data_IF_320284543343
#
_entry.id   IF_320284543343
#
_cell.length_a   1.000
_cell.length_b   1.000
_cell.length_c   1.000
_cell.angle_alpha   90.00
_cell.angle_beta   90.00
_cell.angle_gamma   90.00
#
_symmetry.space_group_name_H-M   'P 1'
#
loop_
_entity.id
_entity.type
_entity.pdbx_description
1 polymer ?
#
# COMPACT_ATOMS: atom_id res chain seq x y z
N UNK A 1 16.67 8.97 -3.24
CA UNK A 1 16.38 7.65 -3.17
C UNK A 1 14.80 6.97 -3.71
N UNK A 2 14.37 6.01 -3.70
CA UNK A 2 12.66 5.58 -4.25
C UNK A 2 12.36 4.37 -2.78
N UNK A 3 11.21 4.76 -2.04
CA UNK A 3 11.12 4.16 -0.94
C UNK A 3 9.87 3.74 -1.08
N UNK A 4 9.11 2.49 -1.27
CA UNK A 4 8.55 1.38 -1.59
C UNK A 4 7.90 1.14 -0.32
N UNK A 5 6.11 1.45 0.14
CA UNK A 5 5.60 0.85 1.12
C UNK A 5 4.58 0.20 0.66
N UNK A 6 4.76 -1.33 1.21
CA UNK A 6 3.95 -2.59 0.87
C UNK A 6 3.00 -2.89 1.84
N UNK A 7 2.62 -3.73 1.97
CA UNK A 7 1.35 -3.95 2.69
C UNK A 7 -0.24 -4.24 2.38
N UNK A 8 -0.48 -4.82 3.47
CA UNK A 8 -2.83 -5.25 2.86
C UNK A 8 -3.37 -3.81 2.96
N UNK A 9 -4.21 -3.74 2.15
CA UNK A 9 -5.42 -2.47 2.32
C UNK A 9 -6.12 -2.18 3.73
N UNK A 10 -5.65 -1.03 3.96
CA UNK A 10 -6.19 0.26 5.12
C UNK A 10 -4.92 -0.08 6.10
N UNK A 11 -4.01 -1.16 6.23
CA UNK A 11 -2.78 -0.37 6.76
C UNK A 11 -2.25 0.72 7.07
N UNK A 12 -2.37 1.63 6.21
CA UNK A 12 -1.72 2.81 6.67
C UNK A 12 -0.42 3.25 5.73
N UNK A 13 -0.69 2.83 4.63
CA UNK A 13 0.72 2.85 3.38
C UNK A 13 0.47 4.53 3.05
N UNK A 14 -0.79 4.96 2.28
CA UNK A 14 -0.76 5.63 2.04
C UNK A 14 -0.54 6.95 2.63
N UNK A 15 -1.00 7.47 4.22
CA UNK A 15 -1.37 7.89 5.02
C UNK A 15 0.02 7.87 5.82
N UNK A 16 0.53 6.90 5.83
CA UNK A 16 2.55 6.73 6.38
C UNK A 16 3.04 7.05 5.15
N UNK A 17 2.77 6.96 4.29
CA UNK A 17 3.95 7.53 3.08
C UNK A 17 3.83 9.05 2.91
N UNK A 18 2.85 9.99 2.67
CA UNK A 18 2.59 11.13 2.50
C UNK A 18 3.44 11.55 3.72
N UNK A 19 3.40 11.46 5.21
CA UNK A 19 3.98 12.00 6.06
C UNK A 19 5.71 11.59 5.68
N UNK A 20 6.04 10.37 5.50
CA UNK A 20 7.66 10.09 5.51
C UNK A 20 7.95 11.19 4.32
N UNK A 21 7.10 11.21 2.75
CA UNK A 21 7.52 12.23 1.86
C UNK A 21 7.71 13.33 2.44
N UNK A 22 6.62 13.81 3.13
CA UNK A 22 6.73 15.50 3.74
C UNK A 22 7.91 16.13 4.58
N UNK A 23 7.97 14.74 5.75
CA UNK A 23 9.25 15.18 6.34
C UNK A 23 10.42 15.11 6.02
N UNK A 24 10.56 14.12 5.03
CA UNK A 24 12.25 14.09 3.98
C UNK A 24 12.20 15.15 2.83
N UNK A 25 10.97 16.02 2.24
CA UNK A 25 11.08 16.96 0.86
C UNK A 25 10.94 16.00 -0.09
N UNK A 26 10.52 14.82 -0.05
CA UNK A 26 10.40 14.10 -1.37
C UNK A 26 9.09 13.94 -2.59
N UNK A 27 9.40 13.58 -3.27
CA UNK A 27 7.62 13.67 -4.10
C UNK A 27 7.00 12.25 -3.13
N UNK A 28 5.04 12.66 -2.97
CA UNK A 28 4.92 11.43 -3.09
C UNK A 28 4.01 10.72 -4.07
N UNK A 29 3.97 9.58 -4.04
CA UNK A 29 2.92 8.93 -5.03
C UNK A 29 1.83 8.17 -4.17
N UNK A 30 0.56 7.64 -4.93
CA UNK A 30 -0.05 6.71 -4.54
C UNK A 30 -0.87 5.41 -5.95
N UNK A 31 -0.23 4.60 -5.81
CA UNK A 31 -0.26 3.17 -6.78
C UNK A 31 -1.41 3.55 -7.53
N UNK A 32 -2.70 3.22 -6.64
CA UNK A 32 -3.88 3.53 -6.78
C UNK A 32 -4.52 4.94 -7.44
N UNK A 33 -4.06 5.76 -7.41
CA UNK A 33 -4.39 7.22 -7.55
C UNK A 33 -3.38 7.60 -8.78
N UNK A 34 -2.50 6.93 -9.06
CA UNK A 34 -1.39 7.13 -10.51
C UNK A 34 -2.00 6.22 -11.38
N UNK A 35 -3.08 5.01 -10.97
CA UNK A 35 -3.95 4.40 -11.84
C UNK A 35 -4.75 4.93 -12.20
N UNK A 36 -5.69 6.06 -11.87
CA UNK A 36 -6.97 6.44 -11.97
C UNK A 36 -6.32 7.63 -12.76
N UNK A 37 -5.75 8.39 -12.62
CA UNK A 37 -4.65 9.02 -13.53
C UNK A 37 -4.48 8.90 -15.22
N UNK A 38 -3.54 7.55 -14.43
CA UNK A 38 -3.09 7.06 -16.50
C UNK A 38 -4.10 6.57 -17.34
N UNK A 39 -5.55 6.05 -16.61
CA UNK A 39 -6.76 5.26 -17.41
C UNK A 39 -7.44 5.67 -17.51
N UNK A 40 -8.20 7.33 -16.47
CA UNK A 40 -9.03 8.16 -17.00
C UNK A 40 -10.11 7.57 -16.44
N UNK A 41 -10.44 6.56 -15.37
CA UNK A 41 -11.47 4.90 -14.89
C UNK A 41 -10.81 5.68 -13.24
N UNK A 42 -12.39 5.38 -13.04
CA UNK A 42 -12.19 4.83 -11.05
C UNK A 42 -11.24 3.66 -10.98
N UNK A 43 -11.29 3.27 -9.46
CA UNK A 43 -10.80 1.89 -9.20
C UNK A 43 -12.12 0.87 -9.26
N UNK A 44 -12.97 0.71 -9.00
CA UNK A 44 -14.15 0.07 -9.42
C UNK A 44 -14.15 -0.21 -10.50
N UNK A 45 -14.20 0.78 -11.28
CA UNK A 45 -14.07 0.21 -13.24
C UNK A 45 -12.97 -0.58 -13.87
N UNK A 46 -11.61 -0.29 -13.01
CA UNK A 46 -10.13 -0.89 -13.10
C UNK A 46 -10.04 -1.93 -12.57
N UNK A 47 -10.58 -2.91 -11.79
CA UNK A 47 -11.12 -3.56 -10.91
C UNK A 47 -11.73 -4.63 -11.37
N UNK A 48 -12.65 -4.37 -12.01
CA UNK A 48 -13.98 -4.75 -12.76
C UNK A 48 -13.43 -5.32 -14.05
N UNK A 49 -12.41 -4.71 -14.64
CA UNK A 49 -11.56 -4.99 -15.75
C UNK A 49 -10.98 -6.37 -16.09
N UNK A 50 -10.83 -7.08 -16.74
CA UNK A 50 -9.51 -8.00 -16.87
C UNK A 50 -9.67 -8.80 -15.95
N UNK A 51 -8.39 -9.95 -15.86
CA UNK A 51 -7.59 -10.54 -14.74
C UNK A 51 -7.64 -10.27 -13.49
N UNK A 52 -6.87 -10.32 -12.74
CA UNK A 52 -6.10 -10.12 -11.37
C UNK A 52 -4.85 -10.22 -12.18
N UNK A 53 -4.27 -11.04 -12.30
CA UNK A 53 -2.53 -10.85 -12.95
C UNK A 53 -2.70 -9.47 -14.62
N UNK A 54 -3.55 -9.65 -14.83
CA UNK A 54 -3.23 -8.38 -16.19
C UNK A 54 -3.36 -7.14 -15.06
N UNK A 55 -4.06 -6.88 -14.10
CA UNK A 55 -3.85 -5.72 -13.53
C UNK A 55 -3.05 -5.16 -12.88
N UNK A 56 -2.77 -6.40 -12.10
CA UNK A 56 -1.06 -6.43 -11.24
C UNK A 56 -0.15 -5.86 -12.46
N UNK A 57 -0.15 -7.25 -13.47
CA UNK A 57 1.11 -6.35 -14.21
C UNK A 57 0.68 -5.13 -15.04
N UNK A 58 -0.48 -4.30 -15.37
CA UNK A 58 -0.41 -2.74 -15.62
C UNK A 58 -0.05 -1.91 -14.50
N UNK A 59 -0.33 -2.13 -13.32
CA UNK A 59 0.14 -1.40 -12.09
C UNK A 59 1.85 -1.63 -11.92
N UNK A 60 2.09 -3.06 -12.02
CA UNK A 60 3.66 -3.06 -12.13
C UNK A 60 4.41 -2.57 -13.25
N UNK A 61 4.08 -1.98 -13.90
CA UNK A 61 4.05 -1.26 -15.21
C UNK A 61 4.43 0.11 -15.12
N UNK A 62 3.51 0.38 -14.37
CA UNK A 62 3.07 1.60 -14.26
C UNK A 62 3.81 1.98 -12.39
N UNK A 63 4.45 1.12 -11.75
CA UNK A 63 5.26 1.29 -10.59
C UNK A 63 6.88 1.13 -11.17
N UNK A 64 6.73 0.44 -12.14
CA UNK A 64 8.33 0.52 -12.83
C UNK A 64 8.84 1.95 -13.37
N UNK A 65 7.48 2.55 -13.78
CA UNK A 65 7.71 4.41 -14.50
C UNK A 65 7.85 5.09 -13.76
N UNK A 66 7.53 4.78 -12.49
CA UNK A 66 7.07 5.79 -11.36
C UNK A 66 8.88 5.76 -10.67
N UNK A 67 9.23 4.36 -10.49
CA UNK A 67 10.78 4.47 -9.76
C UNK A 67 11.50 4.70 -10.65
N UNK A 68 11.67 4.88 -12.15
CA UNK A 68 12.42 5.40 -13.23
C UNK A 68 12.10 6.96 -12.83
N UNK A 69 10.97 7.72 -12.46
CA UNK A 69 11.28 9.31 -12.92
C UNK A 69 12.27 9.68 -11.60
N UNK A 70 12.64 11.04 -12.14
CA UNK A 70 14.04 11.77 -11.42
C UNK A 70 13.33 12.28 -10.40
N UNK A 71 14.49 12.55 -9.02
CA UNK A 71 14.11 12.67 -7.58
C UNK A 71 13.79 11.81 -6.60
N UNK A 72 14.07 11.90 -5.40
CA UNK A 72 13.58 11.05 -4.37
C UNK A 72 12.35 11.54 -4.25
N UNK A 73 11.58 10.15 -3.79
CA UNK A 73 10.26 9.59 -3.29
C UNK A 73 9.83 8.56 -2.77
N UNK A 74 8.19 8.73 -1.99
CA UNK A 74 7.51 7.68 -1.31
C UNK A 74 7.01 7.46 -2.15
N UNK A 75 6.74 6.10 -2.26
CA UNK A 75 5.45 5.48 -3.16
C UNK A 75 4.26 4.29 -2.70
N UNK A 76 3.44 4.56 -2.18
CA UNK A 76 2.43 3.89 -1.71
C UNK A 76 2.07 3.13 -2.36
N UNK A 77 2.23 1.31 -2.35
CA UNK A 77 2.18 0.72 -3.20
C UNK A 77 0.57 -0.12 -3.25
N UNK A 78 -0.14 -0.05 -3.85
CA UNK A 78 -1.37 -0.74 -3.83
C UNK A 78 -1.03 -2.33 -3.43
N UNK A 79 -1.48 -3.62 -2.63
CA UNK A 79 -1.43 -5.03 -2.55
C UNK A 79 -1.58 -5.83 -4.06
N UNK A 80 -0.33 -6.42 -4.53
CA UNK A 80 0.08 -6.59 -5.56
C UNK A 80 0.14 -8.40 -5.42
N UNK A 81 -0.35 -9.25 -6.00
CA UNK A 81 -0.65 -11.29 -5.62
C UNK A 81 0.71 -11.29 -6.80
N UNK A 82 0.54 -10.73 -8.15
CA UNK A 82 1.21 -11.44 -8.82
C UNK A 82 3.16 -11.32 -8.72
N UNK A 83 3.48 -12.13 -8.29
CA UNK A 83 4.92 -12.11 -7.34
C UNK A 83 5.87 -12.15 -8.88
N UNK A 84 5.47 -13.09 -10.17
CA UNK A 84 6.54 -12.95 -10.95
C UNK A 84 6.19 -11.36 -11.28
N UNK A 85 5.57 -10.71 -11.17
CA UNK A 85 6.06 -9.03 -12.01
C UNK A 85 6.57 -8.11 -10.61
N UNK A 86 6.00 -8.54 -9.36
CA UNK A 86 6.50 -7.68 -8.46
C UNK A 86 7.62 -8.06 -7.73
N UNK A 87 7.94 -9.24 -7.48
CA UNK A 87 9.61 -9.48 -7.20
C UNK A 87 10.56 -9.18 -7.40
N UNK A 88 10.65 -8.93 -9.02
CA UNK A 88 11.95 -8.03 -9.82
C UNK A 88 12.32 -6.32 -9.06
N UNK A 89 10.53 -6.03 -9.22
CA UNK A 89 10.77 -4.54 -8.41
C UNK A 89 11.51 -4.37 -7.06
N UNK A 90 10.78 -5.49 -6.28
CA UNK A 90 11.05 -5.87 -4.39
C UNK A 90 12.45 -5.91 -4.98
N UNK A 91 13.42 -6.51 -5.65
CA UNK A 91 14.99 -7.16 -5.41
C UNK A 91 16.06 -6.02 -6.05
N UNK A 92 15.00 -5.01 -6.55
CA UNK A 92 15.79 -4.04 -7.23
C UNK A 92 16.59 -3.22 -5.97
N UNK A 93 18.00 -2.65 -6.71
CA UNK A 93 18.91 -1.46 -5.83
C UNK A 93 18.44 -0.46 -6.18
N UNK A 94 17.47 0.08 -7.06
CA UNK A 94 16.96 0.98 -7.08
C UNK A 94 15.81 1.68 -6.21
N UNK A 95 15.38 1.06 -5.42
CA UNK A 95 14.61 0.79 -4.41
C UNK A 95 14.83 0.47 -2.60
N UNK A 96 14.37 1.23 -1.84
CA UNK A 96 14.40 0.65 -0.57
C UNK A 96 13.14 0.30 -0.48
N UNK A 97 12.52 -0.76 -0.46
CA UNK A 97 11.32 -1.34 0.15
C UNK A 97 11.10 -1.71 1.33
N UNK A 98 9.75 -1.42 2.00
CA UNK A 98 9.19 -1.52 3.55
C UNK A 98 8.19 -2.23 3.31
N UNK A 99 7.85 -3.54 4.12
CA UNK A 99 6.17 -3.55 4.33
C UNK A 99 6.16 -3.19 5.43
N UNK A 100 4.71 -2.54 5.79
CA UNK A 100 3.98 -2.18 6.93
C UNK A 100 3.04 -3.43 6.92
N UNK A 101 3.08 -3.69 8.37
CA UNK A 101 2.35 -5.14 8.92
C UNK A 101 1.41 -4.53 10.40
N UNK A 102 0.93 -4.68 10.58
CA UNK A 102 -0.81 -4.84 11.79
C UNK A 102 -1.42 -5.75 11.86
N UNK A 103 -1.78 -5.58 13.33
CA UNK A 103 -3.05 -7.14 13.80
C UNK A 103 -4.59 -6.65 12.87
N UNK A 104 -4.91 -7.80 12.95
CA UNK A 104 -6.25 -7.47 11.95
C UNK A 104 -6.92 -6.67 12.72
N UNK A 105 -7.03 -6.77 14.05
CA UNK A 105 -8.29 -5.52 14.92
C UNK A 105 -8.14 -4.11 14.67
N UNK A 106 -6.40 -3.72 14.67
CA UNK A 106 -6.02 -2.43 14.41
C UNK A 106 -6.50 -1.83 13.00
N UNK A 107 -6.09 -3.14 12.13
CA UNK A 107 -6.93 -2.84 10.45
C UNK A 107 -8.44 -2.63 10.15
N UNK A 108 -8.72 -3.30 10.94
CA UNK A 108 -10.08 -3.59 10.90
C UNK A 108 -11.12 -2.51 11.28
N UNK A 109 -9.92 -1.22 12.47
CA UNK A 109 -10.29 -0.12 12.69
C UNK A 109 -10.00 1.05 12.21
N UNK A 110 -9.36 0.67 11.12
CA UNK A 110 -9.09 2.01 10.12
C UNK A 110 -9.47 1.51 8.63
N UNK A 111 -10.32 0.72 8.89
CA UNK A 111 -11.69 -0.03 7.33
C UNK A 111 -12.03 1.37 6.99
N UNK A 112 -12.52 2.08 5.54
CA UNK A 112 -13.28 2.51 5.01
C UNK A 112 -13.99 1.71 3.94
N UNK A 113 -14.91 2.78 3.68
CA UNK A 113 -15.39 2.30 2.05
C UNK A 113 -15.43 3.29 1.32
N UNK A 114 -15.40 3.11 -0.47
CA UNK A 114 -15.49 3.79 -1.16
C UNK A 114 -16.84 3.45 -2.01
N UNK A 115 -17.29 4.39 -2.99
CA UNK A 115 -18.59 4.21 -3.50
C UNK A 115 -17.61 4.15 -5.64
N UNK A 116 -19.05 3.47 -5.79
CA UNK A 116 -18.32 3.57 -7.52
C UNK A 116 -18.12 4.80 -8.06
N UNK A 117 -17.66 5.66 -7.85
CA UNK A 117 -17.23 7.19 -7.84
C UNK A 117 -15.74 7.16 -6.81
N UNK A 118 -15.18 6.45 -6.30
CA UNK A 118 -14.16 6.60 -5.40
C UNK A 118 -14.13 7.30 -3.98
N UNK A 119 -15.37 7.84 -3.74
CA UNK A 119 -15.42 8.41 -3.01
C UNK A 119 -15.50 8.18 -1.46
N UNK A 120 -14.20 8.04 -0.66
CA UNK A 120 -14.36 7.67 0.67
C UNK A 120 -15.24 7.67 1.67
N UNK A 121 -16.25 6.69 2.54
CA UNK A 121 -17.00 7.02 3.47
C UNK A 121 -17.19 5.95 4.40
N UNK A 122 -16.87 6.28 5.81
CA UNK A 122 -17.50 5.82 7.12
C UNK A 122 -19.34 5.10 7.19
N UNK A 123 -18.70 3.75 7.61
CA UNK A 123 -20.12 3.14 7.81
C UNK A 123 -20.14 2.36 9.21
N UNK A 124 -19.86 2.78 10.22
CA UNK A 124 -19.12 1.96 11.26
C UNK A 124 -20.58 1.31 11.76
N UNK A 125 -21.85 0.96 11.70
CA UNK A 125 -23.04 0.52 12.03
C UNK A 125 -22.78 -0.83 11.15
N UNK A 126 -22.68 -0.22 9.50
CA UNK A 126 -22.24 -1.96 8.87
C UNK A 126 -21.17 -2.38 8.80
N UNK A 127 -20.25 -1.36 9.05
CA UNK A 127 -18.83 -2.48 9.63
C UNK A 127 -19.07 -3.20 10.57
N UNK A 128 -19.53 -2.82 11.98
CA UNK A 128 -19.20 -3.51 13.23
C UNK A 128 -20.34 -4.81 12.79
N UNK A 129 -21.02 -4.31 12.23
CA UNK A 129 -22.23 -5.75 12.18
C UNK A 129 -21.95 -7.01 11.16
N UNK A 130 -20.92 -6.87 10.48
CA UNK A 130 -20.18 -7.69 9.75
C UNK A 130 -18.77 -7.71 10.11
N UNK A 131 -18.10 -7.38 11.22
CA UNK A 131 -17.06 -7.85 11.53
C UNK A 131 -16.62 -8.59 11.40
N UNK A 132 -16.83 -10.07 12.16
CA UNK A 132 -16.07 -11.47 11.81
C UNK A 132 -16.14 -11.47 10.39
N UNK A 133 -16.84 -11.35 9.99
CA UNK A 133 -16.15 -11.37 8.22
C UNK A 133 -15.04 -10.85 7.80
N UNK A 134 -15.26 -8.96 7.89
CA UNK A 134 -13.84 -8.45 7.41
C UNK A 134 -12.33 -8.81 8.49
N UNK A 135 -12.72 -8.81 9.64
CA UNK A 135 -11.10 -10.00 10.80
C UNK A 135 -10.99 -11.08 9.66
N UNK A 136 -11.88 -12.01 9.07
CA UNK A 136 -11.49 -12.94 8.24
C UNK A 136 -10.49 -12.64 6.58
N UNK A 137 -11.22 -11.70 6.34
CA UNK A 137 -10.97 -11.37 5.46
C UNK A 137 -9.42 -10.88 5.38
N UNK A 138 -9.65 -9.61 6.26
CA UNK A 138 -8.09 -9.15 6.79
C UNK A 138 -7.20 -10.01 6.70
N UNK A 139 -7.45 -11.08 7.61
CA UNK A 139 -6.41 -12.51 7.83
C UNK A 139 -6.28 -12.92 6.79
N UNK A 140 -7.25 -13.41 6.01
CA UNK A 140 -6.71 -13.99 4.58
C UNK A 140 -5.61 -13.09 4.13
N UNK A 141 -5.99 -11.69 3.90
CA UNK A 141 -4.99 -11.17 3.03
C UNK A 141 -3.56 -10.84 3.57
N UNK A 142 -3.13 -10.68 4.64
CA UNK A 142 -2.11 -11.00 5.70
C UNK A 142 -1.28 -12.20 5.55
N UNK A 143 -1.99 -12.81 5.56
CA UNK A 143 -1.67 -14.43 5.28
C UNK A 143 -0.77 -14.64 3.52
N UNK A 144 -1.73 -14.27 2.61
CA UNK A 144 -1.53 -14.30 1.15
C UNK A 144 -0.35 -13.26 0.80
N UNK A 145 -0.54 -12.13 1.64
CA UNK A 145 0.48 -10.92 0.56
C UNK A 145 1.75 -11.17 1.62
N UNK A 146 1.70 -11.42 2.84
CA UNK A 146 2.74 -12.13 3.34
C UNK A 146 3.54 -12.69 3.14
N UNK A 147 3.29 -13.85 2.08
CA UNK A 147 3.85 -14.59 1.27
C UNK A 147 4.12 -13.94 -0.11
N UNK A 148 3.23 -13.44 -0.92
CA UNK A 148 4.44 -12.44 -1.96
C UNK A 148 5.18 -11.79 -1.39
N UNK A 149 5.03 -10.94 -0.37
CA UNK A 149 6.16 -9.81 0.47
C UNK A 149 7.43 -10.11 1.35
N UNK A 150 7.31 -11.64 1.40
CA UNK A 150 8.42 -12.88 2.12
C UNK A 150 9.87 -12.59 1.70
N UNK A 151 9.89 -11.62 0.58
CA UNK A 151 11.38 -11.32 -0.01
C UNK A 151 11.55 -9.71 0.59
N UNK A 152 11.20 -8.91 1.04
CA UNK A 152 10.97 -7.41 1.75
C UNK A 152 11.65 -8.11 2.83
N UNK A 153 12.94 -7.67 3.39
CA UNK A 153 13.75 -7.53 4.56
C UNK A 153 13.01 -6.37 5.33
N UNK A 154 12.92 -5.24 5.08
CA UNK A 154 12.82 -4.16 5.98
C UNK A 154 10.91 -4.72 6.62
N UNK A 155 10.76 -5.27 7.93
CA UNK A 155 9.52 -5.56 7.63
C UNK A 155 8.79 -4.60 9.22
N UNK A 156 8.03 -3.72 9.40
CA UNK A 156 7.75 -2.79 10.06
C UNK A 156 6.28 -2.43 11.00
N UNK A 157 6.21 -3.23 11.98
CA UNK A 157 5.41 -3.42 12.51
C UNK A 157 4.75 -2.14 13.57
N UNK A 158 3.11 -1.96 12.82
CA UNK A 158 2.58 -0.38 13.52
C UNK A 158 2.35 -0.42 14.62
N UNK A 159 1.66 -1.82 15.46
CA UNK A 159 1.08 -1.82 16.82
C UNK A 159 0.59 -1.33 17.26
N UNK A 160 -0.93 -0.67 15.94
CA UNK A 160 -1.78 0.33 16.66
C UNK A 160 -0.86 1.99 17.01
N UNK A 161 0.03 2.26 16.77
CA UNK A 161 1.03 3.32 16.90
C UNK A 161 0.09 4.58 15.73
N UNK A 162 0.32 5.81 16.17
CA UNK A 162 -0.17 6.67 15.74
C UNK A 162 0.99 7.13 13.89
N UNK A 163 -0.03 7.66 12.83
CA UNK A 163 0.78 7.17 11.94
C UNK A 163 1.74 8.65 11.58
N UNK A 164 2.00 9.61 12.61
CA UNK A 164 2.92 10.42 13.11
C UNK A 164 4.03 9.84 13.83
N UNK A 165 3.74 8.77 14.53
CA UNK A 165 5.09 7.76 15.90
C UNK A 165 5.93 7.17 14.75
N UNK A 166 4.78 6.32 13.70
CA UNK A 166 5.16 5.51 13.16
C UNK A 166 6.22 5.91 11.71
N UNK A 167 5.97 7.50 11.36
CA UNK A 167 6.93 7.61 10.23
C UNK A 167 8.07 8.15 10.83
N UNK A 168 7.77 8.65 12.26
CA UNK A 168 9.43 9.33 13.09
C UNK A 168 10.58 8.03 13.37
N UNK A 169 9.75 6.77 13.72
CA UNK A 169 10.14 5.67 14.16
C UNK A 169 10.91 4.88 12.47
N UNK A 170 10.23 4.65 11.57
CA UNK A 170 10.76 4.28 10.29
C UNK A 170 11.70 5.57 10.17
N UNK A 171 11.73 6.54 9.73
CA UNK A 171 13.00 7.41 9.39
C UNK A 171 14.27 7.17 10.47
N UNK A 172 13.81 7.15 11.52
CA UNK A 172 15.00 7.08 12.53
C UNK A 172 15.61 5.91 12.11
N UNK A 173 14.66 4.64 12.43
CA UNK A 173 15.30 2.83 12.39
C UNK A 173 16.13 2.78 10.83
N UNK A 174 15.57 3.62 9.71
CA UNK A 174 16.03 2.78 8.63
C UNK A 174 17.20 4.09 8.01
N UNK A 175 17.66 5.03 8.62
CA UNK A 175 18.63 6.15 8.71
C UNK A 175 18.17 6.78 7.22
N UNK A 176 16.35 7.23 7.06
CA UNK A 176 15.97 7.80 5.96
C UNK A 176 16.63 9.40 5.67
N UNK A 177 17.25 9.69 4.94
CA UNK A 177 17.80 11.15 4.82
C UNK A 177 17.23 11.67 3.21
#
# INVERSE_FOLDING_TARGET
MTILLFGVSNVGKSTIGELIAHKLNFDFYDLDTEIKKKYHITLEEFVSTGSLRERDQKRCRLLRTLVKKFGDKVIAVTPLSYAGAIVPIINSSEVFSIELIDTPENIFSRLVFSNENDIIYRDDDYKNAHKEYYLSEIQKDLVWYGSVYQNITNKFFINGKTPSAVTEEIIHMYHLT
#
